data_IF_173041134194
#
_entry.id   IF_173041134194
#
_cell.length_a   1.000
_cell.length_b   1.000
_cell.length_c   1.000
_cell.angle_alpha   90.00
_cell.angle_beta   90.00
_cell.angle_gamma   90.00
#
_symmetry.space_group_name_H-M   'P 1'
#
loop_
_entity.id
_entity.type
_entity.pdbx_description
1 polymer ?
#
# COMPACT_ATOMS: atom_id res chain seq x y z
N UNK A 1 17.60 18.05 8.93
CA UNK A 1 16.90 18.11 7.59
C UNK A 1 15.71 17.58 7.80
N UNK A 2 14.98 17.14 7.06
CA UNK A 2 12.87 16.98 6.89
C UNK A 2 13.08 15.62 6.21
N UNK A 3 12.88 15.02 6.30
CA UNK A 3 12.46 13.64 5.01
C UNK A 3 11.06 13.67 4.98
N UNK A 4 9.95 13.89 3.91
CA UNK A 4 9.02 13.64 3.80
C UNK A 4 8.57 12.41 3.10
N UNK A 5 8.14 10.99 3.76
CA UNK A 5 7.62 10.05 3.31
C UNK A 5 6.40 9.50 3.10
N UNK A 6 5.94 9.68 2.01
CA UNK A 6 4.02 9.40 1.14
C UNK A 6 3.42 8.46 1.99
N UNK A 7 2.64 7.70 2.81
CA UNK A 7 1.71 6.87 3.45
C UNK A 7 0.78 6.93 3.22
N UNK A 8 0.04 7.90 2.15
CA UNK A 8 -1.48 7.48 1.69
C UNK A 8 -1.26 7.68 0.41
N UNK A 9 -2.41 7.70 -0.23
CA UNK A 9 -2.92 7.63 -1.89
C UNK A 9 -3.44 8.46 -2.63
N UNK A 10 -3.40 9.72 -1.35
CA UNK A 10 -3.65 10.67 -1.87
C UNK A 10 -2.64 12.16 -2.51
N UNK A 11 -2.76 13.06 -2.66
CA UNK A 11 -2.15 13.98 -2.87
C UNK A 11 -2.13 15.22 -2.34
N UNK A 12 -2.43 14.88 -1.19
CA UNK A 12 -2.44 15.91 -0.10
C UNK A 12 -1.25 15.78 0.96
N UNK A 13 -0.12 17.21 0.48
CA UNK A 13 0.98 16.26 1.84
C UNK A 13 0.77 16.64 3.19
N UNK A 14 -0.54 17.03 3.82
CA UNK A 14 -0.74 17.54 4.73
C UNK A 14 -1.75 16.04 5.38
N UNK A 15 -1.60 14.95 4.45
CA UNK A 15 -2.74 14.06 5.61
C UNK A 15 -2.42 12.61 4.59
N UNK A 16 -1.37 13.03 3.51
CA UNK A 16 -0.71 11.85 2.73
C UNK A 16 0.93 11.78 3.37
N UNK A 17 1.46 12.59 3.55
CA UNK A 17 2.60 12.51 4.26
C UNK A 17 3.78 12.42 5.20
N UNK A 18 4.49 11.53 5.79
CA UNK A 18 4.63 11.67 6.91
C UNK A 18 5.97 12.70 6.82
N UNK A 19 6.45 13.76 7.72
CA UNK A 19 7.28 14.27 7.46
C UNK A 19 8.67 13.60 8.90
N UNK A 20 9.77 13.28 8.47
CA UNK A 20 10.34 12.90 9.67
C UNK A 20 11.17 13.79 9.94
N UNK A 21 11.80 14.31 10.78
CA UNK A 21 12.83 15.72 11.05
C UNK A 21 14.32 14.75 11.76
N UNK A 22 15.39 15.25 11.37
CA UNK A 22 16.82 14.52 11.93
C UNK A 22 17.51 16.00 12.11
N UNK A 23 17.63 15.83 13.53
CA UNK A 23 18.32 17.04 13.98
C UNK A 23 19.85 16.37 13.78
N UNK A 24 20.62 17.84 13.35
CA UNK A 24 22.07 17.40 13.00
C UNK A 24 23.02 17.59 14.59
N UNK A 25 23.76 16.39 14.53
CA UNK A 25 23.98 15.40 15.71
C UNK A 25 25.52 15.52 15.55
N UNK A 26 26.20 16.62 14.52
CA UNK A 26 27.41 17.00 14.46
C UNK A 26 28.25 18.28 15.80
N UNK A 27 29.14 17.65 15.40
CA UNK A 27 30.10 18.95 16.78
C UNK A 27 29.89 19.70 16.76
N UNK A 28 29.36 20.87 15.02
CA UNK A 28 28.99 21.89 14.97
C UNK A 28 27.85 22.04 14.84
N UNK A 29 26.91 21.21 14.97
CA UNK A 29 25.30 21.49 14.95
C UNK A 29 25.12 21.31 16.55
N UNK A 30 25.60 20.61 17.14
CA UNK A 30 25.62 20.48 18.84
C UNK A 30 26.39 21.72 19.22
N UNK A 31 27.20 22.04 18.99
CA UNK A 31 27.87 23.80 19.49
C UNK A 31 29.55 23.45 20.38
N UNK A 32 29.35 22.18 19.96
CA UNK A 32 30.69 21.60 21.15
C UNK A 32 32.45 21.70 19.95
N UNK A 33 32.36 22.23 18.82
CA UNK A 33 33.40 22.15 18.03
C UNK A 33 34.39 23.29 18.57
N UNK A 34 33.81 24.35 19.05
CA UNK A 34 34.69 25.54 19.71
C UNK A 34 34.96 25.12 21.19
N UNK A 35 34.60 24.10 21.64
CA UNK A 35 34.81 24.03 22.90
C UNK A 35 36.26 24.09 23.91
N UNK A 36 37.05 25.18 24.68
CA UNK A 36 38.51 25.04 25.02
C UNK A 36 38.33 24.96 26.60
N UNK A 37 39.42 24.35 26.66
CA UNK A 37 39.57 23.72 28.17
C UNK A 37 40.43 24.09 28.95
N UNK A 38 41.44 25.32 28.18
CA UNK A 38 42.76 25.86 28.30
C UNK A 38 42.54 27.13 29.53
N UNK A 39 41.16 27.32 29.63
CA UNK A 39 41.40 28.07 30.93
C UNK A 39 39.81 27.44 31.93
N UNK A 40 40.17 28.10 33.44
CA UNK A 40 38.89 27.61 33.94
C UNK A 40 37.84 28.17 33.37
N UNK A 41 37.75 29.39 32.73
CA UNK A 41 36.40 29.68 32.20
C UNK A 41 35.60 29.22 31.26
N UNK A 42 36.95 28.67 30.24
CA UNK A 42 36.69 27.81 28.94
C UNK A 42 35.99 26.45 29.25
N UNK A 43 36.48 25.76 30.93
CA UNK A 43 36.10 24.36 30.73
C UNK A 43 34.80 24.43 31.37
N UNK A 44 34.29 25.63 32.17
CA UNK A 44 32.87 25.92 32.34
C UNK A 44 32.31 26.42 31.64
N UNK A 45 32.18 26.94 30.12
CA UNK A 45 31.94 26.77 29.20
C UNK A 45 31.19 25.82 28.27
N UNK A 46 32.37 24.65 28.44
CA UNK A 46 33.00 23.66 27.66
C UNK A 46 31.41 22.44 28.20
N UNK A 47 31.61 22.55 29.84
CA UNK A 47 30.46 21.91 30.75
C UNK A 47 29.32 22.31 29.75
N UNK A 48 28.90 23.41 29.95
CA UNK A 48 27.60 24.15 29.55
C UNK A 48 27.46 23.66 28.11
N UNK A 49 27.72 23.69 27.54
CA UNK A 49 27.73 23.32 25.82
C UNK A 49 27.48 21.83 25.84
N UNK A 50 28.69 21.02 26.84
CA UNK A 50 28.49 19.65 26.67
C UNK A 50 26.93 19.14 27.50
N UNK A 51 26.29 20.06 28.19
CA UNK A 51 24.99 19.86 29.12
C UNK A 51 24.07 20.02 27.58
N UNK A 52 24.38 20.72 27.47
CA UNK A 52 23.44 21.41 26.36
C UNK A 52 23.08 20.52 25.09
N UNK A 53 24.14 20.03 24.68
CA UNK A 53 24.49 18.71 23.55
C UNK A 53 23.71 17.81 23.63
N UNK A 54 23.39 17.08 25.17
CA UNK A 54 22.99 16.28 25.95
C UNK A 54 21.87 16.29 25.93
N UNK A 55 21.22 16.96 26.03
CA UNK A 55 19.88 17.78 25.82
C UNK A 55 19.58 17.71 24.47
N UNK A 56 19.95 18.34 23.47
CA UNK A 56 19.43 17.85 22.16
C UNK A 56 19.84 16.83 21.58
N UNK A 57 20.52 15.99 22.01
CA UNK A 57 20.18 14.53 21.12
C UNK A 57 19.04 13.60 22.09
N UNK A 58 18.65 14.23 23.53
CA UNK A 58 17.92 13.38 24.11
C UNK A 58 16.45 13.67 23.62
N UNK A 59 16.14 15.01 23.56
CA UNK A 59 15.18 15.55 22.33
C UNK A 59 15.46 14.79 20.97
N UNK A 60 16.24 14.70 20.29
CA UNK A 60 16.54 14.01 19.16
C UNK A 60 15.64 12.86 19.29
N UNK A 61 16.74 11.60 20.03
CA UNK A 61 16.12 10.53 20.52
C UNK A 61 14.58 10.10 20.70
N UNK A 62 14.13 11.13 20.91
CA UNK A 62 12.28 10.90 21.16
C UNK A 62 11.82 11.57 19.95
N UNK A 63 12.09 12.42 19.06
CA UNK A 63 11.43 12.90 18.10
C UNK A 63 11.39 11.70 17.30
N UNK A 64 12.63 11.23 16.96
CA UNK A 64 13.09 10.26 16.38
C UNK A 64 12.31 8.49 16.72
N UNK A 65 12.39 8.41 17.81
CA UNK A 65 11.61 6.96 18.21
C UNK A 65 10.11 7.60 18.26
N UNK A 66 9.16 8.77 18.39
CA UNK A 66 8.12 8.97 18.41
C UNK A 66 7.45 9.09 16.19
N UNK A 67 8.85 9.34 15.69
CA UNK A 67 8.79 9.50 14.40
C UNK A 67 8.20 7.91 14.06
N UNK A 68 9.45 6.91 14.64
CA UNK A 68 9.18 5.45 14.52
C UNK A 68 8.05 4.58 14.44
N UNK A 69 7.48 5.01 15.94
CA UNK A 69 5.89 5.07 15.86
C UNK A 69 5.10 5.28 14.76
N UNK A 70 4.89 6.15 14.48
CA UNK A 70 4.41 6.68 13.17
C UNK A 70 4.40 5.75 11.92
N UNK A 71 5.32 5.83 11.64
CA UNK A 71 5.71 4.55 10.39
C UNK A 71 5.60 3.21 10.93
N UNK A 72 5.60 2.78 11.96
CA UNK A 72 4.77 1.39 11.78
C UNK A 72 3.02 1.75 12.42
N UNK A 73 2.89 2.62 12.60
CA UNK A 73 1.40 2.38 12.36
C UNK A 73 0.58 2.93 11.04
N UNK A 74 1.14 3.78 10.60
CA UNK A 74 1.77 3.58 9.22
C UNK A 74 1.54 2.67 7.77
N UNK A 75 2.45 1.91 8.51
CA UNK A 75 2.84 0.54 8.07
C UNK A 75 1.40 -0.46 7.72
N UNK A 76 1.10 -0.34 9.37
CA UNK A 76 0.17 -1.38 9.80
C UNK A 76 -1.69 -1.08 8.88
N UNK A 77 -1.35 0.15 8.71
CA UNK A 77 -2.82 1.05 8.33
C UNK A 77 -2.85 0.46 6.50
N UNK A 78 -1.58 0.49 6.11
CA UNK A 78 -1.24 0.24 4.74
C UNK A 78 -1.47 -0.97 4.37
N UNK A 79 -0.82 -2.07 5.34
CA UNK A 79 -0.74 -3.18 5.29
C UNK A 79 -2.56 -3.99 5.13
N UNK A 80 -3.04 -3.40 5.89
CA UNK A 80 -4.75 -3.55 6.21
C UNK A 80 -5.47 -2.83 5.20
N UNK A 81 -5.36 -1.65 4.46
CA UNK A 81 -5.69 -1.21 3.44
C UNK A 81 -5.41 -2.21 2.42
N UNK A 82 -4.51 -2.42 1.79
CA UNK A 82 -4.43 -3.83 1.01
C UNK A 82 -4.63 -4.62 0.83
N UNK A 83 -4.87 -5.46 2.59
CA UNK A 83 -5.80 -6.91 2.37
C UNK A 83 -7.16 -6.12 1.92
N UNK A 84 -7.98 -5.26 2.72
CA UNK A 84 -9.43 -4.62 2.22
C UNK A 84 -9.36 -4.15 0.73
N UNK A 85 -8.25 -4.39 0.40
CA UNK A 85 -8.09 -3.89 -1.64
C UNK A 85 -8.49 -5.53 -2.29
N UNK A 86 -7.56 -6.15 -1.64
CA UNK A 86 -7.21 -7.23 -2.74
C UNK A 86 -8.64 -8.24 -1.79
N UNK A 87 -9.20 -8.00 -1.10
CA UNK A 87 -10.78 -8.66 -0.70
C UNK A 87 -11.95 -8.20 -1.47
N UNK A 88 -11.40 -6.92 -2.05
CA UNK A 88 -12.92 -6.24 -2.30
C UNK A 88 -12.34 -6.53 -4.43
N UNK A 89 -11.24 -6.70 -4.71
CA UNK A 89 -10.98 -7.07 -5.72
C UNK A 89 -11.73 -8.41 -6.14
N UNK A 90 -10.94 -9.37 -5.04
CA UNK A 90 -11.84 -10.80 -5.45
C UNK A 90 -13.03 -10.96 -5.49
N UNK A 91 -13.78 -10.32 -4.77
CA UNK A 91 -15.60 -9.84 -4.75
C UNK A 91 -16.18 -9.62 -6.26
N UNK A 92 -15.29 -8.71 -6.73
CA UNK A 92 -15.49 -8.08 -7.62
C UNK A 92 -15.22 -8.97 -9.07
N UNK A 93 -13.80 -9.67 -9.16
CA UNK A 93 -13.52 -10.47 -10.51
C UNK A 93 -12.75 -11.58 -10.22
N UNK A 94 -13.19 -12.21 -9.09
CA UNK A 94 -13.43 -14.20 -8.48
C UNK A 94 -14.48 -14.45 -9.30
N UNK A 95 -14.41 -14.94 -10.14
CA UNK A 95 -15.88 -16.04 -10.83
C UNK A 95 -15.82 -16.98 -9.69
N UNK A 96 -17.19 -17.53 -9.57
CA UNK A 96 -17.18 -18.46 -9.06
C UNK A 96 -17.27 -19.68 -9.79
N UNK A 97 -16.55 -20.44 -9.83
CA UNK A 97 -15.76 -21.38 -10.60
C UNK A 97 -17.30 -22.45 -10.71
N UNK A 98 -17.73 -22.95 -9.69
CA UNK A 98 -19.03 -23.98 -9.70
C UNK A 98 -20.15 -23.24 -10.71
N UNK A 99 -20.53 -22.21 -10.37
CA UNK A 99 -21.88 -21.09 -11.31
C UNK A 99 -20.89 -21.34 -12.70
N UNK A 100 -20.09 -20.92 -12.69
CA UNK A 100 -19.52 -20.76 -14.33
C UNK A 100 -19.28 -22.07 -15.31
N UNK A 101 -19.09 -22.86 -14.18
CA UNK A 101 -18.81 -24.37 -15.03
C UNK A 101 -20.73 -24.80 -15.47
N UNK A 102 -21.30 -24.22 -14.41
CA UNK A 102 -22.23 -25.02 -14.62
C UNK A 102 -22.97 -24.40 -15.82
N UNK A 103 -22.77 -22.75 -15.97
CA UNK A 103 -23.28 -22.08 -16.67
C UNK A 103 -22.96 -22.53 -18.29
N UNK A 104 -21.72 -22.69 -18.15
CA UNK A 104 -20.67 -23.76 -19.62
C UNK A 104 -21.54 -24.63 -19.85
N UNK A 105 -22.14 -25.08 -18.96
CA UNK A 105 -22.60 -26.75 -19.18
C UNK A 105 -24.14 -26.60 -19.41
N UNK A 106 -24.95 -25.74 -19.31
CA UNK A 106 -26.11 -25.42 -19.69
C UNK A 106 -25.86 -24.57 -21.24
N UNK A 107 -24.91 -23.91 -21.61
CA UNK A 107 -24.95 -23.25 -22.63
C UNK A 107 -24.65 -24.56 -23.52
N UNK A 108 -23.55 -25.24 -23.38
CA UNK A 108 -23.36 -26.46 -24.13
C UNK A 108 -24.23 -27.24 -24.95
N UNK A 109 -25.16 -27.81 -23.52
CA UNK A 109 -26.52 -28.29 -24.16
C UNK A 109 -26.99 -27.79 -24.58
N UNK A 110 -27.78 -26.19 -24.77
CA UNK A 110 -28.53 -26.02 -24.94
C UNK A 110 -27.99 -25.24 -26.71
N UNK A 111 -26.85 -25.60 -27.21
CA UNK A 111 -26.30 -25.51 -28.42
C UNK A 111 -26.46 -26.54 -28.74
N UNK A 112 -25.48 -27.82 -28.43
CA UNK A 112 -26.41 -29.10 -28.56
C UNK A 112 -27.56 -29.92 -29.45
N UNK A 113 -28.53 -29.31 -28.50
CA UNK A 113 -30.60 -29.26 -28.69
C UNK A 113 -30.48 -28.36 -29.75
N UNK A 114 -30.14 -27.35 -30.02
CA UNK A 114 -30.05 -26.39 -31.33
C UNK A 114 -29.98 -27.05 -32.47
N UNK A 115 -29.07 -27.12 -32.49
CA UNK A 115 -27.70 -28.09 -33.47
C UNK A 115 -28.72 -29.08 -33.84
N UNK A 116 -29.31 -30.50 -33.14
CA UNK A 116 -30.24 -31.23 -33.08
C UNK A 116 -31.68 -31.07 -33.74
N UNK A 117 -32.28 -29.85 -33.18
CA UNK A 117 -33.20 -29.48 -33.74
C UNK A 117 -33.16 -28.92 -34.94
N UNK A 118 -32.21 -28.26 -35.65
CA UNK A 118 -31.82 -27.32 -36.84
C UNK A 118 -31.79 -28.67 -37.61
N UNK A 119 -30.74 -30.01 -37.36
CA UNK A 119 -30.93 -31.53 -37.79
C UNK A 119 -32.55 -31.69 -38.55
N UNK A 120 -33.08 -31.84 -37.37
CA UNK A 120 -34.30 -32.29 -37.51
C UNK A 120 -35.61 -31.41 -38.46
N UNK A 121 -35.56 -30.32 -38.44
CA UNK A 121 -36.45 -29.16 -39.35
C UNK A 121 -35.73 -29.23 -40.87
N UNK A 122 -34.53 -29.33 -40.82
CA UNK A 122 -33.89 -29.94 -42.59
C UNK A 122 -34.39 -31.07 -42.57
N UNK A 123 -34.40 -32.03 -42.00
CA UNK A 123 -34.67 -33.72 -42.46
C UNK A 123 -36.10 -33.17 -42.76
N UNK A 124 -37.38 -32.90 -42.01
CA UNK A 124 -38.33 -32.78 -42.42
C UNK A 124 -38.88 -31.70 -43.59
N UNK A 125 -38.05 -30.87 -43.73
CA UNK A 125 -38.40 -29.86 -45.16
C UNK A 125 -37.69 -31.00 -46.61
N UNK A 126 -36.92 -32.05 -46.40
CA UNK A 126 -36.73 -32.51 -47.55
C UNK A 126 -37.65 -33.91 -47.53
N UNK A 127 -38.27 -34.20 -46.62
CA UNK A 127 -39.20 -34.81 -46.85
C UNK A 127 -40.44 -34.97 -47.90
N UNK A 128 -40.73 -33.50 -46.83
CA UNK A 128 -41.84 -32.44 -47.91
C UNK A 128 -41.81 -32.36 -49.15
N UNK A 129 -40.74 -31.82 -49.50
CA UNK A 129 -40.22 -32.44 -50.71
C UNK A 129 -40.05 -33.25 -51.98
N UNK A 130 -39.53 -34.18 -51.27
CA UNK A 130 -40.07 -35.61 -51.34
C UNK A 130 -41.34 -36.19 -51.68
N UNK A 131 -42.21 -35.70 -51.09
CA UNK A 131 -43.81 -35.92 -51.18
C UNK A 131 -44.27 -35.04 -51.98
N UNK A 132 -43.78 -34.19 -52.73
CA UNK A 132 -44.73 -32.71 -53.62
C UNK A 132 -43.97 -33.13 -54.76
N UNK A 133 -42.91 -34.41 -55.37
CA UNK A 133 -42.34 -34.47 -56.21
C UNK A 133 -42.56 -35.66 -56.62
#
# INVERSE_FOLDING_TARGET
GTVSIKVGTGSDPATDDLGVSFTDTTSAGLGVDTADVSTKAGADAAISAINNAIDTIQVARTDNGASQSRLEFASANIATSIENTEAARSNLLDLDFAAGTADLANKSTQYQAGIFSLGKANQQSKFLLKLLA
#
